data_IF_684207580604
#
_entry.id   IF_684207580604
#
_cell.length_a   1.000
_cell.length_b   1.000
_cell.length_c   1.000
_cell.angle_alpha   90.00
_cell.angle_beta   90.00
_cell.angle_gamma   90.00
#
_symmetry.space_group_name_H-M   'P 1'
#
loop_
_entity.id
_entity.type
_entity.pdbx_description
1 polymer ?
#
# COMPACT_ATOMS: atom_id res chain seq x y z
N UNK A 1 -3.97 2.71 9.80
CA UNK A 1 -3.51 2.03 9.33
C UNK A 1 -4.33 0.99 8.62
N UNK A 2 -4.76 1.02 7.04
CA UNK A 2 -6.39 0.24 6.90
C UNK A 2 -5.30 -1.64 6.68
N UNK A 3 -5.99 -2.47 6.97
CA UNK A 3 -6.44 -3.93 6.89
C UNK A 3 -5.14 -4.32 6.55
N UNK A 4 -5.08 -3.48 5.02
CA UNK A 4 -3.80 -3.88 3.65
C UNK A 4 -3.36 -3.65 4.12
N UNK A 5 -2.63 -2.61 4.35
CA UNK A 5 -1.27 -2.89 4.95
C UNK A 5 -0.74 -3.21 5.70
N UNK A 6 -1.61 -3.97 6.98
CA UNK A 6 -1.41 -4.37 8.14
C UNK A 6 -0.87 -5.67 7.50
N UNK A 7 -1.38 -5.94 6.72
CA UNK A 7 -1.75 -7.34 6.25
C UNK A 7 -0.71 -7.90 4.34
N UNK A 8 0.14 -6.24 4.18
CA UNK A 8 0.61 -6.47 3.01
C UNK A 8 1.86 -7.09 2.70
N UNK A 9 2.29 -7.71 3.52
CA UNK A 9 3.22 -9.12 3.12
C UNK A 9 2.96 -10.29 3.60
N UNK A 10 1.61 -10.72 3.09
CA UNK A 10 0.52 -11.86 3.10
C UNK A 10 0.28 -11.54 1.95
N UNK A 11 0.50 -12.45 0.71
CA UNK A 11 -0.28 -12.14 -0.83
C UNK A 11 -1.38 -12.31 -0.67
N UNK A 12 -1.96 -13.43 0.05
CA UNK A 12 -3.32 -14.37 0.13
C UNK A 12 -4.47 -12.96 0.91
N UNK A 13 -3.69 -12.47 1.70
CA UNK A 13 -4.36 -12.03 2.49
C UNK A 13 -4.88 -9.87 1.88
N UNK A 14 -3.73 -9.74 1.45
CA UNK A 14 -3.61 -8.64 0.89
C UNK A 14 -4.72 -8.83 0.06
N UNK A 15 -4.23 -9.61 -1.51
CA UNK A 15 -5.26 -9.82 -2.62
C UNK A 15 -7.24 -9.37 -1.53
N UNK A 16 -7.33 -10.26 -0.69
CA UNK A 16 -8.37 -10.08 -0.29
C UNK A 16 -9.00 -9.15 0.30
N UNK A 17 -7.93 -8.07 0.80
CA UNK A 17 -8.23 -6.51 1.59
C UNK A 17 -7.92 -5.70 0.58
N UNK A 18 -7.45 -6.28 -0.55
CA UNK A 18 -7.37 -5.13 -1.85
C UNK A 18 -8.74 -4.71 -2.66
N UNK A 19 -9.39 -5.93 -2.64
CA UNK A 19 -10.77 -5.99 -2.95
C UNK A 19 -11.82 -4.89 -2.04
N UNK A 20 -11.62 -5.65 -1.07
CA UNK A 20 -12.30 -4.93 -0.53
C UNK A 20 -12.51 -3.13 -0.41
N UNK A 21 -10.95 -2.79 -0.34
CA UNK A 21 -10.48 -1.33 -0.57
C UNK A 21 -11.11 -0.80 -1.75
N UNK A 22 -10.85 -1.29 -2.78
CA UNK A 22 -11.16 -0.89 -4.10
C UNK A 22 -12.59 -0.83 -4.00
N UNK A 23 -13.60 -1.78 -3.62
CA UNK A 23 -14.97 -1.42 -3.36
C UNK A 23 -15.26 -0.35 -2.79
N UNK A 24 -15.10 -0.08 -1.41
CA UNK A 24 -15.01 1.02 -0.65
C UNK A 24 -14.49 2.78 -1.13
N UNK A 25 -13.59 1.83 -1.76
CA UNK A 25 -13.27 3.59 -2.38
C UNK A 25 -13.92 4.00 -3.63
N UNK A 26 -14.40 3.16 -4.47
CA UNK A 26 -15.66 3.06 -5.77
C UNK A 26 -16.84 3.29 -5.07
N UNK A 27 -16.92 3.02 -3.99
CA UNK A 27 -18.51 3.53 -3.30
C UNK A 27 -18.92 4.71 -2.91
N UNK A 28 -17.79 5.48 -2.55
CA UNK A 28 -18.09 6.62 -1.66
C UNK A 28 -18.42 7.59 -2.71
N UNK A 29 -18.24 7.49 -3.74
CA UNK A 29 -19.41 8.71 -5.45
C UNK A 29 -20.32 8.61 -5.49
N UNK A 30 -20.81 7.26 -4.96
CA UNK A 30 -22.33 6.41 -5.19
C UNK A 30 -23.17 7.22 -3.76
N UNK A 31 -22.26 7.25 -2.46
CA UNK A 31 -22.63 7.48 -1.60
C UNK A 31 -23.30 9.21 -1.50
N UNK A 32 -22.19 9.89 -1.93
CA UNK A 32 -21.90 11.16 -1.88
C UNK A 32 -23.04 11.68 -3.40
N UNK A 33 -23.22 11.46 -3.95
CA UNK A 33 -24.17 11.11 -5.37
C UNK A 33 -25.59 11.01 -4.44
N UNK A 34 -25.97 10.35 -3.74
CA UNK A 34 -27.55 9.37 -3.50
C UNK A 34 -27.44 11.26 -2.31
N UNK A 35 -26.72 11.38 -1.37
CA UNK A 35 -27.02 12.07 -0.02
C UNK A 35 -26.74 13.79 -0.44
N UNK A 36 -26.37 13.91 -1.88
CA UNK A 36 -26.87 15.42 -2.60
C UNK A 36 -27.98 15.42 -2.89
N UNK A 37 -28.07 14.52 -3.60
CA UNK A 37 -29.67 14.49 -4.40
C UNK A 37 -31.10 14.32 -3.47
N UNK A 38 -30.54 13.40 -2.13
CA UNK A 38 -31.42 13.69 -0.92
C UNK A 38 -31.80 14.97 -0.31
N UNK A 39 -30.65 15.85 -0.05
CA UNK A 39 -30.62 16.80 0.26
C UNK A 39 -31.27 18.24 -1.33
N UNK A 40 -30.66 17.87 -1.96
CA UNK A 40 -31.82 19.04 -3.09
C UNK A 40 -30.48 19.78 -3.98
N UNK A 41 -29.37 19.13 -3.74
CA UNK A 41 -28.22 19.42 -4.31
C UNK A 41 -27.77 18.96 -5.47
N UNK A 42 -28.53 18.24 -5.75
CA UNK A 42 -27.97 17.10 -6.79
C UNK A 42 -27.29 17.77 -8.09
N UNK A 43 -27.57 18.54 -8.47
CA UNK A 43 -27.03 19.74 -9.98
C UNK A 43 -26.22 20.68 -9.56
N UNK A 44 -26.06 20.91 -8.55
CA UNK A 44 -24.64 21.62 -8.08
C UNK A 44 -23.82 20.48 -7.82
N UNK A 45 -23.87 19.44 -7.06
CA UNK A 45 -23.01 18.26 -6.98
C UNK A 45 -22.47 18.26 -8.21
N UNK A 46 -22.98 17.81 -9.19
CA UNK A 46 -22.81 17.19 -10.72
C UNK A 46 -21.71 17.75 -11.45
N UNK A 47 -22.33 19.38 -11.19
CA UNK A 47 -21.32 20.43 -11.55
C UNK A 47 -19.70 21.22 -10.67
N UNK A 48 -19.86 20.54 -9.72
CA UNK A 48 -18.84 20.95 -8.24
C UNK A 48 -17.82 19.63 -8.82
N UNK A 49 -18.31 18.45 -9.00
CA UNK A 49 -17.29 17.26 -9.31
C UNK A 49 -16.67 16.70 -10.81
N UNK A 50 -17.35 17.54 -11.60
CA UNK A 50 -17.19 17.42 -12.92
C UNK A 50 -15.88 17.72 -13.63
N UNK A 51 -15.26 18.75 -13.42
CA UNK A 51 -13.85 19.35 -13.20
C UNK A 51 -12.79 18.50 -12.41
N UNK A 52 -12.81 18.12 -11.37
CA UNK A 52 -11.82 17.78 -10.93
C UNK A 52 -11.89 16.16 -10.41
N UNK A 53 -12.71 15.59 -10.75
CA UNK A 53 -13.37 13.78 -10.43
C UNK A 53 -13.30 12.93 -11.35
N UNK A 54 -13.45 13.25 -12.45
CA UNK A 54 -14.30 12.49 -13.15
C UNK A 54 -13.82 11.80 -14.28
N UNK A 55 -12.65 12.80 -14.67
CA UNK A 55 -11.48 12.03 -15.48
C UNK A 55 -9.81 12.04 -14.38
N UNK A 56 -10.10 11.88 -13.20
CA UNK A 56 -8.75 11.72 -12.46
C UNK A 56 -8.48 10.34 -12.91
N UNK A 57 -6.76 10.18 -13.03
CA UNK A 57 -6.74 8.58 -13.66
C UNK A 57 -6.25 7.73 -11.81
N UNK A 58 -6.45 8.40 -10.71
CA UNK A 58 -6.55 7.47 -10.21
C UNK A 58 -7.67 6.84 -9.22
N UNK A 59 -8.72 7.99 -9.31
CA UNK A 59 -10.23 7.37 -9.00
C UNK A 59 -10.73 6.56 -10.12
N UNK A 60 -10.77 6.50 -11.55
CA UNK A 60 -10.90 6.00 -12.33
C UNK A 60 -10.33 4.82 -12.32
N UNK A 61 -9.06 4.74 -12.30
CA UNK A 61 -8.49 3.13 -12.39
C UNK A 61 -8.85 2.25 -11.33
N UNK A 62 -9.14 2.75 -10.01
CA UNK A 62 -9.94 2.24 -8.85
C UNK A 62 -11.31 1.50 -9.28
N UNK A 63 -12.04 2.74 -10.21
CA UNK A 63 -13.36 2.08 -10.10
C UNK A 63 -13.15 1.09 -11.44
N UNK A 64 -12.50 0.55 -12.53
CA UNK A 64 -11.66 0.26 -13.15
C UNK A 64 -11.66 -1.16 -12.90
N UNK A 65 -10.75 -1.22 -12.15
CA UNK A 65 -9.76 -2.22 -11.09
C UNK A 65 -10.85 -2.95 -10.55
N UNK A 66 -11.74 -2.30 -9.52
CA UNK A 66 -12.99 -2.65 -8.57
C UNK A 66 -14.05 -3.38 -9.70
N UNK A 67 -14.26 -3.09 -10.62
CA UNK A 67 -15.41 -3.80 -11.89
C UNK A 67 -14.76 -5.38 -12.26
N UNK A 68 -13.22 -5.45 -12.41
CA UNK A 68 -12.45 -6.30 -12.66
C UNK A 68 -12.52 -7.52 -11.65
N UNK A 69 -12.43 -6.98 -10.06
CA UNK A 69 -12.58 -8.04 -9.17
C UNK A 69 -13.48 -8.60 -8.59
N UNK A 70 -14.45 -7.70 -8.94
CA UNK A 70 -16.04 -8.35 -9.13
C UNK A 70 -15.71 -9.42 -9.61
N UNK A 71 -15.88 -9.21 -11.49
CA UNK A 71 -15.75 -10.92 -12.71
C UNK A 71 -14.67 -11.24 -12.60
N UNK A 72 -13.31 -11.21 -12.49
CA UNK A 72 -12.12 -12.13 -12.17
C UNK A 72 -12.06 -13.13 -11.32
N UNK A 73 -12.77 -12.48 -10.12
CA UNK A 73 -12.14 -13.63 -8.71
C UNK A 73 -10.76 -12.81 -7.91
N UNK A 74 -9.81 -12.81 -9.28
CA UNK A 74 -8.49 -11.97 -8.63
C UNK A 74 -7.90 -11.07 -9.70
N UNK A 75 -7.32 -10.20 -9.26
CA UNK A 75 -6.69 -8.92 -10.03
C UNK A 75 -5.34 -8.92 -10.00
N UNK A 76 -5.22 -9.95 -8.59
CA UNK A 76 -3.19 -9.71 -8.30
C UNK A 76 -3.14 -11.20 -9.01
N UNK A 77 -1.59 -10.96 -10.09
CA UNK A 77 -0.71 -12.20 -10.19
C UNK A 77 0.54 -12.64 -9.87
N UNK A 78 0.64 -11.21 -9.39
CA UNK A 78 2.00 -12.04 -8.67
C UNK A 78 2.45 -10.47 -7.74
N UNK A 79 3.83 -10.64 -7.34
CA UNK A 79 4.36 -9.23 -6.56
C UNK A 79 5.98 -9.24 -7.58
N UNK A 80 6.75 -8.02 -6.99
CA UNK A 80 7.96 -7.87 -7.06
C UNK A 80 8.75 -7.99 -5.89
N UNK A 81 10.07 -8.47 -5.71
CA UNK A 81 10.45 -8.20 -4.58
C UNK A 81 11.90 -8.35 -4.34
N UNK A 82 12.49 -7.45 -3.43
CA UNK A 82 13.99 -7.19 -3.28
C UNK A 82 14.42 -7.88 -1.80
N UNK A 83 15.17 -8.95 -1.61
CA UNK A 83 15.57 -9.33 -0.28
C UNK A 83 17.52 -8.99 -0.49
N UNK A 84 17.38 -9.16 0.70
CA UNK A 84 18.84 -8.42 0.83
C UNK A 84 18.78 -7.40 2.47
N UNK A 85 19.84 -7.13 2.56
CA UNK A 85 20.47 -5.99 3.37
C UNK A 85 19.58 -4.77 4.00
N UNK A 86 19.21 -4.14 4.73
CA UNK A 86 18.45 -3.13 4.79
C UNK A 86 19.68 -2.18 6.09
N UNK A 87 18.62 -1.24 5.72
CA UNK A 87 19.78 -0.18 7.20
C UNK A 87 18.36 0.77 7.75
N UNK A 88 17.78 0.83 9.03
CA UNK A 88 16.75 1.38 9.25
C UNK A 88 15.56 1.32 8.16
N UNK A 89 15.13 0.34 7.28
CA UNK A 89 14.40 -0.14 6.45
C UNK A 89 14.60 0.62 5.25
N UNK A 90 15.85 0.98 5.03
CA UNK A 90 16.69 1.62 4.02
C UNK A 90 17.57 0.88 2.77
N UNK A 91 17.34 0.85 1.89
CA UNK A 91 17.69 -0.45 0.77
C UNK A 91 19.03 -0.31 0.99
N UNK A 92 20.02 -1.13 1.21
CA UNK A 92 21.64 -0.94 1.23
C UNK A 92 21.81 -2.21 -0.23
N UNK A 93 21.19 -3.29 0.06
CA UNK A 93 22.14 -4.38 -1.45
C UNK A 93 20.66 -5.45 -0.78
N UNK A 94 20.22 -5.75 -2.65
CA UNK A 94 19.59 -6.83 -2.45
C UNK A 94 19.38 -7.38 -3.64
N UNK A 95 18.97 -8.98 -3.93
CA UNK A 95 18.37 -9.62 -5.28
C UNK A 95 17.25 -9.73 -5.51
N UNK A 96 17.01 -8.83 -6.76
CA UNK A 96 15.72 -9.32 -7.26
C UNK A 96 14.79 -10.61 -7.29
N UNK A 97 13.73 -10.77 -7.42
CA UNK A 97 13.00 -11.91 -8.00
C UNK A 97 11.22 -11.30 -7.94
N UNK A 98 11.11 -11.71 -9.41
CA UNK A 98 9.90 -11.35 -9.07
C UNK A 98 8.94 -13.13 -9.26
N UNK A 99 7.83 -12.83 -8.03
CA UNK A 99 7.19 -14.12 -7.74
C UNK A 99 5.62 -13.96 -8.21
N UNK A 100 5.60 -15.11 -8.64
CA UNK A 100 3.84 -15.57 -9.72
C UNK A 100 3.20 -16.16 -8.37
N UNK A 101 4.05 -16.64 -7.35
CA UNK A 101 3.11 -17.16 -6.20
C UNK A 101 2.89 -16.62 -5.08
N UNK A 102 2.01 -16.64 -4.40
CA UNK A 102 1.49 -16.12 -3.09
C UNK A 102 2.25 -16.88 -1.75
N UNK A 103 3.47 -16.14 -2.09
CA UNK A 103 5.07 -16.39 -0.88
C UNK A 103 5.16 -15.62 0.13
N UNK A 104 4.46 -15.58 1.27
CA UNK A 104 4.99 -14.31 2.16
C UNK A 104 6.26 -13.93 2.22
N UNK A 105 6.26 -12.82 3.08
CA UNK A 105 7.50 -12.07 2.68
C UNK A 105 8.07 -12.27 4.31
N UNK A 106 8.09 -13.09 5.21
CA UNK A 106 8.61 -14.03 6.54
C UNK A 106 8.92 -15.07 5.91
N UNK A 107 8.33 -16.01 4.81
CA UNK A 107 9.03 -17.04 4.53
C UNK A 107 10.25 -17.00 3.82
N UNK A 108 10.04 -16.12 2.83
CA UNK A 108 11.43 -15.83 1.86
C UNK A 108 12.25 -15.19 2.69
N UNK A 109 11.93 -14.18 3.87
CA UNK A 109 13.14 -14.15 4.72
C UNK A 109 13.77 -14.98 5.13
N UNK A 110 13.13 -15.82 5.85
CA UNK A 110 13.75 -17.01 6.64
C UNK A 110 14.35 -18.02 5.63
N UNK A 111 14.07 -18.26 4.30
CA UNK A 111 15.00 -19.03 3.51
C UNK A 111 15.88 -18.33 3.21
N UNK A 112 16.16 -16.82 2.97
CA UNK A 112 17.76 -16.29 2.58
C UNK A 112 18.39 -16.11 3.64
N UNK A 113 18.21 -15.93 5.16
CA UNK A 113 18.37 -16.06 6.45
C UNK A 113 19.53 -17.19 6.49
N UNK A 114 18.35 -18.31 6.10
CA UNK A 114 19.21 -19.82 6.20
C UNK A 114 20.03 -20.25 4.77
N UNK A 115 20.32 -19.52 3.73
CA UNK A 115 20.65 -20.01 2.47
C UNK A 115 22.09 -19.15 3.12
N UNK A 116 23.22 -19.64 2.51
CA UNK A 116 24.97 -19.62 2.09
C UNK A 116 24.88 -18.24 1.98
N UNK A 117 24.48 -17.74 0.63
CA UNK A 117 24.14 -16.52 0.23
C UNK A 117 24.30 -15.16 1.65
N UNK A 118 22.91 -15.78 2.16
CA UNK A 118 22.61 -14.58 3.74
C UNK A 118 23.37 -14.77 4.61
N UNK A 119 24.41 -16.35 4.60
CA UNK A 119 25.10 -16.45 5.68
C UNK A 119 26.62 -15.23 5.59
N UNK A 120 26.92 -14.96 4.49
CA UNK A 120 27.65 -14.16 3.92
C UNK A 120 27.77 -12.88 3.97
N UNK A 121 26.79 -12.22 4.28
CA UNK A 121 26.30 -10.92 3.98
C UNK A 121 26.02 -9.90 5.04
N UNK A 122 25.81 -10.68 6.45
CA UNK A 122 25.62 -10.29 7.23
C UNK A 122 26.51 -11.24 8.36
N UNK A 123 27.27 -10.46 9.93
CA UNK A 123 27.65 -11.47 10.77
C UNK A 123 26.20 -11.87 11.85
N UNK A 124 25.97 -13.12 12.44
CA UNK A 124 24.98 -13.60 13.31
C UNK A 124 24.96 -12.44 14.07
N UNK A 125 25.86 -11.82 14.74
CA UNK A 125 25.82 -10.71 16.02
C UNK A 125 24.92 -9.32 15.47
N UNK A 126 24.71 -9.21 14.14
CA UNK A 126 24.46 -7.74 13.03
C UNK A 126 25.26 -7.08 14.06
N UNK A 127 26.58 -6.92 13.99
CA UNK A 127 27.55 -5.89 14.39
C UNK A 127 26.62 -4.09 14.30
N UNK A 128 26.54 -4.10 12.74
CA UNK A 128 26.14 -2.77 12.56
C UNK A 128 24.82 -2.60 12.57
N UNK A 129 24.83 -1.40 13.67
CA UNK A 129 23.51 -1.04 14.65
C UNK A 129 22.33 -1.05 13.61
N UNK A 130 21.16 -1.22 13.47
CA UNK A 130 20.03 -1.00 12.40
C UNK A 130 20.69 -1.34 10.96
N UNK A 131 21.47 -2.29 10.97
CA UNK A 131 21.75 -3.40 9.53
C UNK A 131 20.74 -4.96 10.28
N UNK A 132 19.65 -5.21 8.94
CA UNK A 132 19.19 -6.13 8.94
C UNK A 132 19.09 -6.95 7.87
N UNK A 133 18.61 -8.25 7.90
CA UNK A 133 17.95 -8.60 6.21
C UNK A 133 16.60 -8.08 6.90
N UNK A 134 15.82 -7.77 5.22
CA UNK A 134 14.54 -7.46 4.76
C UNK A 134 14.28 -8.11 3.50
N UNK A 135 12.60 -7.92 3.64
CA UNK A 135 12.01 -7.85 1.96
C UNK A 135 11.36 -6.59 1.64
N UNK A 136 11.78 -6.07 0.60
CA UNK A 136 10.77 -5.07 -0.02
C UNK A 136 10.28 -5.43 -0.75
N UNK A 137 8.71 -5.14 -1.40
CA UNK A 137 7.74 -6.36 -1.66
C UNK A 137 7.38 -4.96 -2.46
N UNK A 138 6.76 -5.26 -3.74
CA UNK A 138 5.90 -4.24 -4.18
C UNK A 138 4.59 -5.13 -5.17
N UNK A 139 3.96 -4.71 -5.22
CA UNK A 139 2.56 -5.41 -6.03
C UNK A 139 2.22 -4.29 -7.58
N UNK A 140 2.08 -5.27 -8.32
CA UNK A 140 1.80 -4.33 -10.15
C UNK A 140 0.27 -4.94 -9.91
N UNK A 141 -0.47 -4.24 -10.77
CA UNK A 141 -1.71 -4.69 -11.29
C UNK A 141 -2.23 -3.49 -11.88
N UNK A 142 -1.78 -4.21 -13.39
CA UNK A 142 -2.28 -3.78 -14.47
C UNK A 142 -3.77 -3.10 -14.32
N UNK A 143 -4.60 -2.86 -14.21
CA UNK A 143 -5.83 -2.57 -14.17
C UNK A 143 -5.77 -1.37 -13.13
N UNK A 144 -5.06 -0.85 -12.01
CA UNK A 144 -5.18 0.01 -11.27
C UNK A 144 -3.68 0.56 -12.36
N UNK A 145 -2.26 0.52 -12.11
CA UNK A 145 -1.72 0.92 -12.93
C UNK A 145 -0.77 0.28 -13.23
N UNK A 146 -0.50 0.73 -14.86
CA UNK A 146 1.11 -0.09 -15.33
C UNK A 146 2.32 0.29 -15.24
N UNK A 147 1.98 1.76 -14.64
CA UNK A 147 3.55 2.18 -13.99
C UNK A 147 4.37 2.54 -12.46
N UNK A 148 2.64 2.48 -11.37
CA UNK A 148 2.84 2.65 -10.58
C UNK A 148 2.73 1.56 -9.49
N UNK A 149 3.35 1.01 -8.59
CA UNK A 149 3.04 -0.07 -7.75
C UNK A 149 1.78 0.41 -7.13
N UNK A 150 1.23 -0.63 -6.82
CA UNK A 150 -0.53 -1.01 -6.40
C UNK A 150 -0.95 0.02 -4.92
N UNK A 151 0.29 -0.02 -4.30
CA UNK A 151 0.13 0.64 -2.92
C UNK A 151 0.11 2.33 -3.46
N UNK A 152 1.21 2.78 -3.95
CA UNK A 152 1.19 4.36 -4.01
C UNK A 152 -0.19 5.15 -4.90
N UNK A 153 -0.55 3.85 -5.99
CA UNK A 153 -1.59 4.36 -6.60
C UNK A 153 -3.13 4.29 -5.56
N UNK A 154 -2.85 3.50 -4.66
CA UNK A 154 -4.14 2.89 -3.76
C UNK A 154 -3.65 4.64 -2.54
N UNK A 155 -2.76 4.77 -2.25
CA UNK A 155 -2.75 6.03 -1.37
C UNK A 155 -2.82 7.54 -2.20
N UNK A 156 -2.73 7.73 -3.23
CA UNK A 156 -3.25 8.77 -4.10
C UNK A 156 -4.69 8.62 -4.39
N UNK A 157 -5.44 7.50 -5.04
CA UNK A 157 -6.46 7.28 -5.15
C UNK A 157 -7.44 7.84 -3.36
N UNK A 158 -7.04 7.57 -2.35
CA UNK A 158 -7.26 7.88 -1.44
C UNK A 158 -7.18 9.33 -0.64
N UNK A 159 -5.93 9.83 -0.85
CA UNK A 159 -6.25 11.07 -1.00
C UNK A 159 -7.15 12.50 -1.76
N UNK A 160 -7.28 11.60 -2.89
CA UNK A 160 -8.58 12.00 -4.00
C UNK A 160 -9.98 12.04 -3.80
N UNK A 161 -9.89 10.73 -3.23
CA UNK A 161 -11.51 10.61 -2.44
C UNK A 161 -11.56 11.59 -1.20
N UNK A 162 -10.61 11.87 -0.44
CA UNK A 162 -10.96 12.62 1.09
C UNK A 162 -11.71 13.82 0.40
N UNK A 163 -10.26 14.54 -0.84
CA UNK A 163 -10.45 15.64 -1.67
C UNK A 163 -12.18 16.16 -1.90
N UNK A 164 -12.53 13.99 -2.89
CA UNK A 164 -14.10 14.59 -2.71
C UNK A 164 -15.17 14.69 -1.76
N UNK A 165 -14.97 14.37 -0.71
CA UNK A 165 -15.51 14.36 0.29
C UNK A 165 -15.74 15.89 1.11
N UNK A 166 -14.09 16.37 1.13
CA UNK A 166 -14.40 17.76 1.31
C UNK A 166 -14.97 18.70 0.54
N UNK A 167 -15.04 18.53 -0.76
CA UNK A 167 -15.81 19.37 -1.50
C UNK A 167 -17.33 18.96 -1.13
N UNK A 168 -17.76 17.88 -1.00
CA UNK A 168 -18.80 17.57 -0.82
C UNK A 168 -19.57 18.16 0.92
N UNK A 169 -18.35 18.42 1.97
CA UNK A 169 -18.50 19.00 3.18
C UNK A 169 -18.49 20.64 3.11
N UNK A 170 -18.01 21.23 1.98
CA UNK A 170 -17.86 22.83 1.74
C UNK A 170 -18.93 23.32 1.18
N UNK A 171 -19.77 22.34 0.31
CA UNK A 171 -21.17 22.72 -0.11
C UNK A 171 -22.11 23.25 1.18
N UNK A 172 -21.85 22.57 1.99
CA UNK A 172 -22.22 22.74 3.81
C UNK A 172 -22.10 23.90 4.67
N UNK A 173 -20.76 24.46 3.88
CA UNK A 173 -20.16 25.02 4.67
C UNK A 173 -19.11 24.39 6.21
N UNK A 174 -19.25 23.13 5.85
CA UNK A 174 -18.03 22.28 6.59
C UNK A 174 -16.96 22.75 5.83
N UNK A 175 -15.61 23.13 6.73
CA UNK A 175 -14.49 23.08 6.19
C UNK A 175 -13.51 22.01 7.19
N UNK A 176 -13.47 20.94 6.23
CA UNK A 176 -12.70 19.88 6.44
C UNK A 176 -11.20 19.94 6.24
N UNK A 177 -9.95 19.68 6.87
CA UNK A 177 -9.01 20.28 6.79
C UNK A 177 -8.42 19.13 5.49
N UNK A 178 -7.38 19.88 4.87
CA UNK A 178 -7.06 18.80 3.33
C UNK A 178 -6.14 17.63 4.51
N UNK A 179 -5.61 16.37 3.63
CA UNK A 179 -4.97 15.48 4.18
C UNK A 179 -3.38 16.02 3.64
N UNK A 180 -2.49 15.61 4.13
CA UNK A 180 -1.42 15.54 4.23
C UNK A 180 -0.61 14.63 3.45
N UNK A 181 -0.57 15.10 2.13
CA UNK A 181 -0.36 13.84 1.18
C UNK A 181 1.06 13.74 1.22
N UNK A 182 2.07 14.87 1.69
CA UNK A 182 3.10 14.68 1.60
C UNK A 182 4.08 13.71 2.65
N UNK A 183 3.43 13.33 3.53
CA UNK A 183 3.67 12.44 5.03
C UNK A 183 3.03 11.09 4.32
N UNK A 184 1.79 10.73 3.63
CA UNK A 184 1.36 9.38 3.04
C UNK A 184 2.04 8.95 2.36
N UNK A 185 2.70 9.38 1.08
CA UNK A 185 3.60 9.52 0.05
C UNK A 185 4.94 9.45 0.18
N UNK A 186 5.25 9.83 1.36
CA UNK A 186 7.22 9.79 1.33
C UNK A 186 7.49 7.97 1.64
N UNK A 187 8.72 8.28 1.29
CA UNK A 187 9.38 6.93 1.13
C UNK A 187 9.29 6.17 2.68
N UNK A 188 9.64 7.04 3.33
CA UNK A 188 9.44 6.69 4.82
C UNK A 188 8.33 5.71 5.29
N UNK A 189 7.54 6.39 5.26
CA UNK A 189 5.73 5.72 5.01
C UNK A 189 5.43 4.88 3.97
N UNK A 190 5.88 4.93 2.85
CA UNK A 190 5.86 3.84 1.93
C UNK A 190 6.69 2.75 2.87
N UNK A 191 8.38 2.91 3.09
CA UNK A 191 9.07 1.82 3.39
C UNK A 191 8.23 1.04 4.50
N UNK A 192 7.80 1.85 5.61
CA UNK A 192 6.97 1.08 7.20
C UNK A 192 6.07 0.01 6.26
N UNK A 193 5.24 0.25 5.13
CA UNK A 193 4.52 -1.06 4.81
C UNK A 193 5.17 -1.84 3.96
N UNK A 194 5.96 -1.17 2.83
CA UNK A 194 6.51 -2.16 1.82
C UNK A 194 7.87 -3.38 1.96
N UNK A 195 8.11 -2.59 3.22
CA UNK A 195 9.71 -3.31 3.77
C UNK A 195 9.59 -4.19 4.59
N UNK A 196 9.57 -5.25 4.98
CA UNK A 196 9.56 -5.70 6.18
C UNK A 196 10.86 -6.62 6.51
N UNK A 197 11.15 -6.09 7.80
CA UNK A 197 12.15 -6.79 8.02
C UNK A 197 12.64 -7.91 9.54
N UNK A 198 13.64 -8.61 9.43
CA UNK A 198 13.87 -9.75 10.68
C UNK A 198 12.91 -9.03 11.98
N UNK A 199 13.32 -7.91 12.42
CA UNK A 199 13.27 -7.65 13.38
C UNK A 199 11.43 -7.37 13.79
N UNK A 200 10.96 -7.30 12.77
CA UNK A 200 9.49 -7.19 12.20
C UNK A 200 8.81 -8.59 12.71
N UNK A 201 9.75 -9.67 12.14
CA UNK A 201 9.17 -10.96 12.58
C UNK A 201 9.56 -11.65 13.80
N UNK A 202 10.92 -11.33 14.62
CA UNK A 202 11.16 -11.04 15.58
C UNK A 202 11.15 -10.16 16.73
N UNK A 203 10.68 -9.79 17.28
CA UNK A 203 10.62 -8.34 18.14
C UNK A 203 11.90 -8.52 19.16
N UNK A 204 12.52 -9.75 19.05
CA UNK A 204 13.67 -9.86 20.20
C UNK A 204 14.81 -9.92 19.97
N UNK A 205 14.75 -9.80 18.56
CA UNK A 205 16.34 -9.62 17.82
C UNK A 205 17.05 -9.02 18.30
N UNK A 206 17.24 -7.80 18.58
CA UNK A 206 17.78 -6.94 19.04
C UNK A 206 18.21 -6.71 20.08
N UNK A 207 18.28 -7.71 21.16
CA UNK A 207 18.52 -8.57 22.50
C UNK A 207 19.51 -9.10 22.28
N UNK A 208 18.91 -10.13 20.97
CA UNK A 208 20.16 -11.09 20.63
C UNK A 208 21.39 -10.56 20.40
N UNK A 209 21.11 -9.46 19.38
CA UNK A 209 22.21 -8.79 18.72
C UNK A 209 23.10 -8.17 19.71
N UNK A 210 22.13 -7.64 20.98
CA UNK A 210 23.42 -6.56 22.09
C UNK A 210 22.83 -4.95 21.49
N UNK A 211 22.00 -4.44 20.88
CA UNK A 211 22.01 -3.54 20.14
C UNK A 211 21.56 -2.53 21.18
N UNK A 212 21.03 -2.58 22.85
CA UNK A 212 20.98 -2.31 23.90
C UNK A 212 21.29 -2.74 25.03
N UNK A 213 22.34 -2.31 25.53
CA UNK A 213 22.35 -2.54 27.10
C UNK A 213 22.23 -1.80 27.79
#
# INVERSE_FOLDING_TARGET
>A
MSRLELEYHDPRVYRYNLNAVLSSMAALSEILQKEMEKKGDGDQWKELIKAPFTDDPWLSSITRARNVAIHQRAILSGSKVDIGLFRWRRHKMSMHADLPHDVPSSELLRRWTSSEAGQLFLDEEHSALGEEYGVWRRYHVAQISETEDTLTHLRRGYIRNHDKLRTAHACYGINAPAFDDTLLLSPESLSNVTVLLESDVDQTLWRKWGWVN
#
